data_IF_811328308697
#
_entry.id   IF_811328308697
#
_cell.length_a   1.000
_cell.length_b   1.000
_cell.length_c   1.000
_cell.angle_alpha   90.00
_cell.angle_beta   90.00
_cell.angle_gamma   90.00
#
_symmetry.space_group_name_H-M   'P 1'
#
loop_
_entity.id
_entity.type
_entity.pdbx_description
1 polymer ?
#
# COMPACT_ATOMS: atom_id res chain seq x y z
N UNK A 1 18.15 -19.93 24.22
CA UNK A 1 19.29 -19.30 25.03
C UNK A 1 20.36 -18.56 24.16
N UNK A 2 19.81 -17.60 23.84
CA UNK A 2 21.20 -16.48 22.68
C UNK A 2 22.15 -16.01 23.64
N UNK A 3 23.60 -16.54 23.64
CA UNK A 3 24.27 -16.12 24.08
C UNK A 3 24.82 -14.22 23.80
N UNK A 4 24.13 -13.58 24.77
CA UNK A 4 24.53 -12.51 24.58
C UNK A 4 25.95 -12.29 24.70
N UNK A 5 26.93 -12.21 23.32
CA UNK A 5 27.92 -11.75 23.72
C UNK A 5 28.40 -10.16 23.82
N UNK A 6 28.88 -10.05 24.63
CA UNK A 6 29.08 -8.10 24.80
C UNK A 6 30.20 -7.67 23.73
N UNK A 7 29.34 -7.39 22.70
CA UNK A 7 30.27 -6.59 21.53
C UNK A 7 30.42 -5.15 21.97
N UNK A 8 31.68 -5.25 21.73
CA UNK A 8 31.62 -4.03 22.34
C UNK A 8 31.07 -2.96 21.78
N UNK A 9 30.72 -1.28 22.26
CA UNK A 9 30.11 -0.19 21.85
C UNK A 9 30.29 -0.30 20.34
N UNK A 10 31.19 -0.53 20.13
CA UNK A 10 31.81 0.44 18.57
C UNK A 10 31.35 -0.84 17.21
N UNK A 11 31.13 -2.19 17.87
CA UNK A 11 30.35 -3.16 17.15
C UNK A 11 28.90 -2.83 16.64
N UNK A 12 28.58 -2.87 18.04
CA UNK A 12 27.06 -2.44 18.58
C UNK A 12 26.49 -1.60 17.42
N UNK A 13 27.41 -0.65 17.08
CA UNK A 13 27.15 0.99 16.35
C UNK A 13 27.20 0.68 15.01
N UNK A 14 28.67 -0.14 14.67
CA UNK A 14 28.35 -0.71 13.50
C UNK A 14 27.27 -1.73 13.01
N UNK A 15 26.90 -2.49 13.25
CA UNK A 15 25.82 -3.34 13.32
C UNK A 15 24.23 -3.02 13.15
N UNK A 16 24.00 -1.58 13.98
CA UNK A 16 23.08 -0.84 13.83
C UNK A 16 22.98 -0.20 12.72
N UNK A 17 24.49 0.47 12.51
CA UNK A 17 23.91 1.11 11.55
C UNK A 17 24.10 0.60 9.60
N UNK A 18 24.88 -0.39 9.86
CA UNK A 18 24.41 -1.32 8.53
C UNK A 18 22.77 -2.01 8.19
N UNK A 19 22.47 -2.32 9.45
CA UNK A 19 20.95 -2.66 9.69
C UNK A 19 20.39 -1.90 9.41
N UNK A 20 20.10 -0.58 9.68
CA UNK A 20 19.62 0.66 9.14
C UNK A 20 19.79 0.54 7.83
N UNK A 21 21.33 0.98 7.44
CA UNK A 21 21.28 0.95 5.54
C UNK A 21 20.53 -0.42 5.01
N UNK A 22 20.50 -1.04 5.62
CA UNK A 22 19.99 -2.33 5.01
C UNK A 22 18.23 -2.37 4.83
N UNK A 23 17.88 -2.04 6.20
CA UNK A 23 16.18 -2.19 6.37
C UNK A 23 15.87 -0.96 5.38
N UNK A 24 16.52 0.38 5.14
CA UNK A 24 16.49 1.84 4.22
C UNK A 24 16.29 1.60 2.90
N UNK A 25 17.51 0.90 2.48
CA UNK A 25 17.28 0.05 0.75
C UNK A 25 16.49 -0.53 0.45
N UNK A 26 15.85 -2.03 1.60
CA UNK A 26 14.70 -2.80 1.38
C UNK A 26 13.51 -1.24 0.95
N UNK A 27 13.17 -0.58 1.67
CA UNK A 27 12.30 -0.18 1.94
C UNK A 27 12.17 0.98 0.70
N UNK A 28 12.90 1.35 0.17
CA UNK A 28 13.45 2.27 -1.13
C UNK A 28 12.58 1.44 -1.92
N UNK A 29 13.08 0.05 -2.13
CA UNK A 29 12.81 -0.91 -3.34
C UNK A 29 11.65 -1.27 -3.60
N UNK A 30 10.71 -1.43 -1.86
CA UNK A 30 9.41 -1.60 -2.09
C UNK A 30 8.82 -0.21 -2.32
N UNK A 31 8.89 0.79 -1.79
CA UNK A 31 8.40 1.63 -2.35
C UNK A 31 8.42 2.15 -4.00
N UNK A 32 9.58 1.95 -5.10
CA UNK A 32 9.57 2.04 -5.99
C UNK A 32 8.92 0.93 -6.50
N UNK A 33 8.76 -0.14 -6.08
CA UNK A 33 7.86 -1.07 -6.85
C UNK A 33 6.60 -1.01 -6.70
N UNK A 34 5.93 -0.92 -5.55
CA UNK A 34 4.40 -0.21 -5.29
C UNK A 34 4.29 0.96 -6.44
N UNK A 35 5.14 2.36 -6.79
CA UNK A 35 4.38 3.03 -7.58
C UNK A 35 4.77 2.98 -8.85
N UNK A 36 5.44 2.28 -9.50
CA UNK A 36 5.54 1.35 -10.65
C UNK A 36 4.68 0.44 -11.12
N UNK A 37 3.89 -0.19 -10.08
CA UNK A 37 2.65 -1.03 -9.78
C UNK A 37 1.29 -0.51 -10.20
N UNK A 38 1.05 0.66 -9.69
CA UNK A 38 0.24 1.63 -9.07
C UNK A 38 0.58 1.99 -10.36
N UNK A 39 1.18 2.64 -10.98
CA UNK A 39 1.35 3.83 -11.94
C UNK A 39 0.94 3.02 -13.53
N UNK A 40 1.38 1.63 -13.46
CA UNK A 40 0.83 0.54 -14.97
C UNK A 40 -0.89 0.48 -14.51
N UNK A 41 -1.23 0.32 -13.21
CA UNK A 41 -2.67 0.18 -13.56
C UNK A 41 -3.29 1.50 -13.26
N UNK A 42 -3.38 2.88 -13.43
CA UNK A 42 -4.03 3.45 -13.54
C UNK A 42 -3.57 4.07 -15.23
N UNK A 43 -2.31 3.12 -16.00
CA UNK A 43 -2.63 3.12 -17.12
C UNK A 43 -3.87 2.13 -18.01
N UNK A 44 -3.79 0.79 -17.47
CA UNK A 44 -4.52 -0.02 -17.71
C UNK A 44 -5.94 -0.11 -17.49
N UNK A 45 -6.44 1.07 -16.56
CA UNK A 45 -7.78 1.41 -16.30
C UNK A 45 -8.20 2.77 -17.05
N UNK A 46 -6.96 3.45 -17.46
CA UNK A 46 -7.15 4.16 -18.62
C UNK A 46 -7.84 3.79 -19.75
N UNK A 47 -7.26 2.72 -20.70
CA UNK A 47 -7.51 2.26 -21.20
C UNK A 47 -8.71 1.30 -21.27
N UNK A 48 -9.54 1.25 -20.03
CA UNK A 48 -10.62 0.05 -20.29
C UNK A 48 -10.24 -1.02 -19.48
N UNK A 49 -9.14 -1.49 -19.50
CA UNK A 49 -8.76 -3.00 -18.88
C UNK A 49 -9.33 -2.72 -17.29
N UNK A 50 -10.11 -2.74 -16.89
CA UNK A 50 -10.48 -2.71 -15.40
C UNK A 50 -10.26 -3.65 -14.80
N UNK A 51 -10.30 -5.08 -15.24
CA UNK A 51 -9.67 -6.27 -14.67
C UNK A 51 -8.08 -5.94 -14.52
N UNK A 52 -7.48 -5.97 -15.21
CA UNK A 52 -5.50 -5.92 -15.47
C UNK A 52 -5.39 -5.08 -14.01
N UNK A 53 -6.01 -3.44 -14.64
CA UNK A 53 -6.06 -2.65 -13.33
C UNK A 53 -6.54 -3.12 -11.43
N UNK A 54 -7.33 -3.67 -11.59
CA UNK A 54 -7.78 -4.22 -10.72
C UNK A 54 -6.35 -5.39 -9.77
N UNK A 55 -6.55 -5.99 -10.84
CA UNK A 55 -5.02 -7.00 -10.39
C UNK A 55 -3.59 -6.37 -10.06
N UNK A 56 -3.20 -5.32 -10.89
CA UNK A 56 -2.10 -4.40 -10.32
C UNK A 56 -2.72 -3.44 -9.06
N UNK A 57 -3.74 -3.03 -9.17
CA UNK A 57 -4.02 -2.79 -7.34
C UNK A 57 -4.08 -3.58 -6.28
N UNK A 58 -4.22 -4.71 -6.57
CA UNK A 58 -3.90 -6.01 -5.63
C UNK A 58 -3.17 -5.92 -5.55
N UNK A 59 -2.27 -5.77 -6.02
CA UNK A 59 -0.35 -6.01 -6.05
C UNK A 59 0.27 -5.41 -5.38
N UNK A 60 -0.43 -4.14 -5.35
CA UNK A 60 0.40 -3.03 -4.52
C UNK A 60 -0.13 -2.82 -3.07
N UNK A 61 -1.44 -3.58 -2.98
CA UNK A 61 -1.93 -3.75 -1.39
C UNK A 61 -1.47 -4.82 -1.02
N UNK A 62 -1.21 -6.07 -1.37
CA UNK A 62 -0.42 -6.99 -0.80
C UNK A 62 1.22 -6.72 -1.03
N UNK A 63 1.81 -5.58 -0.84
CA UNK A 63 2.85 -4.88 -0.39
C UNK A 63 3.28 -4.55 1.21
N UNK A 64 1.83 -3.94 1.10
CA UNK A 64 1.86 -4.03 2.53
C UNK A 64 1.72 -5.27 3.70
N UNK A 65 1.76 -5.96 3.68
CA UNK A 65 1.99 -7.71 4.57
C UNK A 65 3.32 -7.47 4.57
N UNK A 66 4.44 -7.04 3.92
CA UNK A 66 5.59 -7.10 3.98
C UNK A 66 6.67 -6.28 5.71
N UNK A 67 7.61 -6.82 6.47
CA UNK A 67 7.69 -6.81 7.21
C UNK A 67 8.16 -5.30 7.62
N UNK A 68 8.87 -4.96 6.47
CA UNK A 68 9.31 -3.63 5.98
C UNK A 68 8.30 -2.17 5.74
N UNK A 69 6.85 -2.37 5.99
CA UNK A 69 5.70 -1.16 5.47
C UNK A 69 5.79 -0.36 6.57
N UNK A 70 6.45 0.00 7.03
CA UNK A 70 6.02 1.27 7.70
C UNK A 70 6.29 2.58 7.35
N UNK A 71 6.26 2.66 5.92
CA UNK A 71 6.38 3.80 5.28
C UNK A 71 4.84 4.95 5.18
N UNK A 72 4.88 6.08 4.92
CA UNK A 72 3.80 6.40 4.78
C UNK A 72 3.22 6.79 3.61
N UNK A 73 4.63 6.47 3.07
CA UNK A 73 4.29 6.80 1.20
C UNK A 73 3.92 5.86 0.51
N UNK A 74 3.90 4.39 1.33
CA UNK A 74 3.85 3.32 1.34
C UNK A 74 2.04 2.67 1.57
N UNK A 75 1.90 3.64 2.13
CA UNK A 75 0.56 3.72 3.56
C UNK A 75 -0.55 4.53 1.92
N UNK A 76 -0.18 5.71 1.61
CA UNK A 76 -0.43 6.25 0.88
C UNK A 76 -0.92 5.88 -0.60
N UNK A 77 -0.11 4.96 -1.08
CA UNK A 77 -0.28 4.32 -2.64
C UNK A 77 -1.25 2.86 -2.08
N UNK A 78 -1.22 2.27 -1.39
CA UNK A 78 -1.92 1.52 -1.08
C UNK A 78 -3.23 1.68 -0.73
N UNK A 79 -3.42 3.14 0.47
CA UNK A 79 -4.82 3.36 0.48
C UNK A 79 -5.72 4.04 -1.12
N UNK A 80 -4.77 4.67 -1.91
CA UNK A 80 -5.11 5.00 -3.38
C UNK A 80 -5.82 3.87 -3.88
N UNK A 81 -4.51 2.64 -3.97
CA UNK A 81 -5.27 1.54 -4.84
C UNK A 81 -6.55 0.92 -4.75
N UNK A 82 -6.44 0.74 -2.91
CA UNK A 82 -8.00 0.12 -2.17
C UNK A 82 -8.86 1.42 -2.69
N UNK A 83 -9.17 2.70 -2.65
CA UNK A 83 -10.15 3.18 -3.44
C UNK A 83 -10.41 3.02 -5.03
N UNK A 84 -9.00 2.46 -5.63
CA UNK A 84 -9.55 2.42 -6.94
C UNK A 84 -10.27 0.93 -7.32
N UNK A 85 -9.67 0.15 -6.97
CA UNK A 85 -10.60 -1.27 -6.48
C UNK A 85 -11.92 -0.93 -6.11
N UNK A 86 -12.19 -0.29 -5.17
CA UNK A 86 -13.40 0.09 -4.63
C UNK A 86 -14.40 0.73 -5.87
N UNK A 87 -13.92 1.81 -6.74
CA UNK A 87 -14.29 2.29 -7.64
C UNK A 87 -14.82 1.03 -8.89
N UNK A 88 -13.90 0.40 -9.18
CA UNK A 88 -14.25 -0.58 -10.30
C UNK A 88 -14.94 -1.89 -9.71
N UNK A 89 -15.04 -1.95 -8.16
CA UNK A 89 -16.35 -2.72 -7.81
C UNK A 89 -17.57 -1.89 -8.05
N UNK A 90 -17.61 -1.02 -7.93
CA UNK A 90 -19.08 -0.35 -7.88
C UNK A 90 -19.38 -0.28 -9.27
N UNK A 91 -18.96 0.14 -10.15
CA UNK A 91 -19.09 0.34 -11.79
C UNK A 91 -19.90 -1.46 -11.85
N UNK A 92 -19.21 -2.07 -11.35
CA UNK A 92 -19.53 -3.67 -11.56
C UNK A 92 -20.40 -4.09 -10.58
N UNK A 93 -21.57 -3.25 -9.79
CA UNK A 93 -22.62 -3.23 -9.43
C UNK A 93 -22.23 -4.37 -8.27
N UNK A 94 -21.20 -4.16 -7.44
CA UNK A 94 -20.46 -4.89 -6.66
C UNK A 94 -20.12 -3.85 -5.42
N UNK A 95 -21.58 -3.22 -4.55
CA UNK A 95 -21.47 -2.44 -3.90
C UNK A 95 -20.85 -2.87 -2.10
N UNK A 96 -21.22 -3.69 -1.99
CA UNK A 96 -20.67 -3.95 -0.56
C UNK A 96 -19.27 -4.25 -0.06
N UNK A 97 -18.78 -5.03 -1.25
CA UNK A 97 -17.48 -4.74 -1.12
C UNK A 97 -16.63 -4.08 -1.50
N UNK A 98 -17.01 -2.77 -2.43
CA UNK A 98 -16.74 -1.63 -2.83
C UNK A 98 -16.87 -0.52 -1.58
N UNK A 99 -17.34 -0.99 -0.61
CA UNK A 99 -17.40 -0.08 0.81
C UNK A 99 -16.49 -0.61 1.30
N UNK A 100 -16.54 -2.04 1.71
CA UNK A 100 -15.68 -2.88 2.41
C UNK A 100 -13.68 -2.26 1.71
N UNK A 101 -13.78 -2.04 0.91
CA UNK A 101 -12.39 -1.54 0.15
C UNK A 101 -12.43 0.07 0.37
N UNK A 102 -13.02 0.90 0.79
CA UNK A 102 -13.17 2.25 0.98
C UNK A 102 -13.15 2.48 2.88
N UNK A 103 -13.56 1.33 3.10
CA UNK A 103 -13.17 1.54 4.50
C UNK A 103 -12.02 0.77 5.28
N UNK A 104 -11.28 0.30 4.69
CA UNK A 104 -9.99 -0.43 4.61
C UNK A 104 -8.99 0.54 4.11
N UNK A 105 -9.25 1.19 3.13
CA UNK A 105 -8.59 1.97 2.24
C UNK A 105 -8.43 3.52 3.28
N UNK A 106 -9.30 3.76 4.29
CA UNK A 106 -9.06 4.52 5.80
C UNK A 106 -8.48 4.69 6.51
N UNK A 107 -8.45 3.01 6.78
CA UNK A 107 -8.05 2.19 8.09
C UNK A 107 -6.38 2.60 7.73
N UNK A 108 -5.86 2.49 6.55
CA UNK A 108 -4.78 2.30 6.33
C UNK A 108 -3.93 3.92 6.29
N UNK A 109 -5.09 4.87 5.71
CA UNK A 109 -4.31 5.96 5.12
C UNK A 109 -5.39 6.73 5.13
N UNK A 110 -6.16 7.85 6.57
CA UNK A 110 -7.42 8.35 7.34
C UNK A 110 -7.67 9.49 6.34
N UNK A 111 -6.20 10.27 5.92
CA UNK A 111 -6.30 11.36 5.15
C UNK A 111 -6.78 11.06 3.71
N UNK A 112 -7.22 10.25 3.33
CA UNK A 112 -7.60 9.41 1.62
C UNK A 112 -8.48 10.66 1.42
N UNK A 113 -8.68 11.79 1.16
CA UNK A 113 -10.19 12.31 1.07
C UNK A 113 -11.20 12.09 -0.49
N UNK A 114 -10.22 11.30 -0.73
CA UNK A 114 -11.09 10.87 -2.25
C UNK A 114 -11.84 9.71 -1.69
N UNK A 115 -11.32 8.59 -0.66
CA UNK A 115 -12.09 7.74 -0.63
C UNK A 115 -13.31 7.73 0.43
N UNK A 116 -13.52 8.77 1.12
CA UNK A 116 -14.60 9.62 1.67
C UNK A 116 -15.27 9.63 1.24
N UNK A 117 -15.00 10.54 -0.28
CA UNK A 117 -15.57 11.07 -1.25
C UNK A 117 -16.55 10.05 -2.04
N UNK A 118 -15.69 8.74 -2.39
CA UNK A 118 -16.38 7.62 -3.08
C UNK A 118 -17.34 7.08 -2.34
N UNK A 119 -17.05 6.89 -0.91
CA UNK A 119 -17.74 6.24 0.08
C UNK A 119 -18.90 7.09 0.29
N UNK A 120 -18.82 8.37 0.69
CA UNK A 120 -20.27 9.22 0.48
C UNK A 120 -21.54 8.83 -0.96
N UNK A 121 -20.87 9.06 -2.10
CA UNK A 121 -21.04 8.78 -2.84
C UNK A 121 -22.08 7.56 -3.28
N UNK A 122 -21.41 6.23 -2.96
CA UNK A 122 -21.52 5.15 -2.99
C UNK A 122 -23.26 4.74 -1.95
N UNK A 123 -22.74 5.80 -0.91
CA UNK A 123 -23.92 5.88 0.45
C UNK A 123 -25.18 6.49 0.26
N UNK A 124 -25.25 7.47 -0.45
CA UNK A 124 -26.08 7.85 -1.03
C UNK A 124 -26.86 7.91 -2.47
N UNK A 125 -26.15 6.92 -3.19
CA UNK A 125 -26.44 6.55 -4.68
C UNK A 125 -27.94 5.66 -4.50
#
# INVERSE_FOLDING_TARGET
>A
MAVKKNLGIGLDVLLTATQGQYEKKSEENILAQAEALFGRALEEDKMGDSFEAYYLYRQVVDLLDTPESSLPELSELVSRSLNNIAVILADNSRIEEALSFLQQALEVYPQNQTAVENMKLILNS
#
